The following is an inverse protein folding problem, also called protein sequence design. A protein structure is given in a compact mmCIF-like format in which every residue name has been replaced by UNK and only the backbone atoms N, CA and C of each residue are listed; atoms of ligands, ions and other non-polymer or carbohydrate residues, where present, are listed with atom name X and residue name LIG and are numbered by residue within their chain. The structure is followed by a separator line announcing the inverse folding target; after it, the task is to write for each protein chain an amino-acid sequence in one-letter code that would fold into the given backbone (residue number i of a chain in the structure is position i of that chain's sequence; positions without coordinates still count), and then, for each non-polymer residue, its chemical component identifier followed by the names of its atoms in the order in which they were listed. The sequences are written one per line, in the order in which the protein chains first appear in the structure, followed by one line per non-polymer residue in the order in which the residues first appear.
data_IF_977302341123
#
_entry.id   IF_977302341123
#
_cell.length_a   1.000
_cell.length_b   1.000
_cell.length_c   1.000
_cell.angle_alpha   90.00
_cell.angle_beta   90.00
_cell.angle_gamma   90.00
#
_symmetry.space_group_name_H-M   'P 1'
#
loop_
_entity.id
_entity.type
_entity.pdbx_description
1 polymer ?
#
# COMPACT_ATOMS: atom_id res chain seq x y z
N UNK A 1 -11.81 -15.83 19.62
CA UNK A 1 -11.78 -14.70 19.23
C UNK A 1 -12.62 -14.93 17.67
N UNK A 2 -13.85 -13.62 17.34
CA UNK A 2 -14.86 -13.93 16.42
C UNK A 2 -14.24 -14.11 15.07
N UNK A 3 -14.55 -15.47 14.12
CA UNK A 3 -13.92 -15.78 13.39
C UNK A 3 -13.85 -14.73 11.71
N UNK A 4 -14.96 -13.68 12.27
CA UNK A 4 -14.58 -13.14 10.85
C UNK A 4 -13.69 -11.80 11.25
N UNK A 5 -13.28 -11.47 12.15
CA UNK A 5 -12.23 -10.94 12.75
C UNK A 5 -10.79 -11.26 12.18
N UNK A 6 -10.48 -12.13 11.94
CA UNK A 6 -9.56 -12.95 12.21
C UNK A 6 -9.51 -13.35 10.53
N UNK A 7 -10.60 -13.90 9.68
CA UNK A 7 -10.78 -13.40 8.43
C UNK A 7 -10.36 -12.14 7.71
N UNK A 8 -10.82 -10.99 8.39
CA UNK A 8 -10.79 -9.44 7.85
C UNK A 8 -9.43 -9.34 7.66
N UNK A 9 -9.07 -9.50 8.89
CA UNK A 9 -7.50 -9.24 9.13
C UNK A 9 -6.10 -10.05 8.46
N UNK A 10 -6.84 -11.45 8.19
CA UNK A 10 -6.16 -11.94 7.40
C UNK A 10 -5.97 -11.76 5.95
N UNK A 11 -6.71 -11.38 5.48
CA UNK A 11 -7.23 -11.03 4.13
C UNK A 11 -6.84 -9.46 3.77
N UNK A 12 -7.03 -8.21 4.51
CA UNK A 12 -6.20 -7.53 4.58
C UNK A 12 -4.70 -7.42 4.61
N UNK A 13 -3.76 -8.09 5.31
CA UNK A 13 -2.57 -8.55 5.60
C UNK A 13 -1.80 -9.05 4.05
N UNK A 14 -3.00 -10.11 3.45
CA UNK A 14 -2.49 -10.52 2.09
C UNK A 14 -2.63 -9.48 1.38
N UNK A 15 -3.42 -8.39 1.25
CA UNK A 15 -3.81 -7.17 0.00
C UNK A 15 -2.87 -6.43 0.41
N UNK A 16 -2.24 -6.32 1.79
CA UNK A 16 -1.19 -5.03 1.52
C UNK A 16 0.45 -5.78 1.45
N UNK A 17 0.63 -7.05 1.79
CA UNK A 17 1.69 -7.83 1.42
C UNK A 17 1.78 -8.10 -0.17
N UNK A 18 0.76 -8.57 -0.81
CA UNK A 18 1.22 -8.75 -2.09
C UNK A 18 0.20 -8.03 -3.36
N UNK A 19 -0.47 -7.32 -2.96
CA UNK A 19 -1.22 -6.71 -3.61
C UNK A 19 -0.68 -5.41 -3.88
N UNK A 20 -0.56 -4.57 -2.79
CA UNK A 20 -0.67 -3.28 -2.52
C UNK A 20 0.76 -3.09 -2.51
N UNK A 21 2.08 -3.79 -2.01
CA UNK A 21 3.14 -3.69 -2.58
C UNK A 21 4.35 -4.89 -2.18
N UNK A 22 4.11 -5.19 -3.11
CA UNK A 22 4.81 -6.36 -3.74
C UNK A 22 6.42 -6.58 -3.36
N UNK A 23 6.38 -5.05 -4.35
CA UNK A 23 7.75 -5.09 -4.05
C UNK A 23 8.61 -5.12 -2.99
N UNK A 24 8.00 -4.54 -1.55
CA UNK A 24 8.25 -4.44 -0.40
C UNK A 24 8.49 -5.87 0.26
N UNK A 25 7.44 -6.50 -0.14
CA UNK A 25 7.45 -7.94 0.17
C UNK A 25 8.51 -8.17 -0.02
N UNK A 26 9.08 -8.77 -1.13
CA UNK A 26 10.49 -9.33 -1.47
C UNK A 26 11.47 -8.82 -0.76
N UNK A 27 11.42 -7.64 -1.00
CA UNK A 27 12.73 -6.43 -0.26
C UNK A 27 12.74 -6.97 1.21
N UNK A 28 11.54 -6.95 1.93
CA UNK A 28 11.76 -7.27 3.10
C UNK A 28 12.09 -8.71 3.38
N UNK A 29 11.38 -9.84 2.52
CA UNK A 29 11.38 -11.16 2.64
C UNK A 29 13.30 -11.41 2.64
N UNK A 30 13.78 -10.92 1.62
CA UNK A 30 15.55 -10.55 1.38
C UNK A 30 16.23 -9.66 2.50
N UNK A 31 15.58 -8.87 3.04
CA UNK A 31 16.31 -8.30 4.38
C UNK A 31 16.15 -9.24 5.21
N UNK A 32 15.07 -9.84 5.41
CA UNK A 32 15.28 -10.97 6.84
C UNK A 32 16.13 -12.29 6.63
N UNK A 33 16.13 -12.68 4.97
CA UNK A 33 17.66 -13.85 5.10
C UNK A 33 19.06 -12.68 5.01
N UNK A 34 19.34 -11.46 4.54
CA UNK A 34 20.41 -11.23 4.87
C UNK A 34 20.65 -10.68 6.69
N UNK A 35 19.20 -10.58 7.02
CA UNK A 35 19.61 -10.31 8.83
C UNK A 35 20.04 -12.13 9.34
N UNK A 36 19.36 -13.15 8.94
CA UNK A 36 19.88 -13.85 9.62
C UNK A 36 21.08 -14.17 9.23
N UNK A 37 21.65 -14.19 8.58
CA UNK A 37 23.15 -14.69 7.56
C UNK A 37 24.05 -14.07 8.69
N UNK A 38 23.80 -12.41 9.23
CA UNK A 38 24.49 -11.29 9.88
C UNK A 38 24.19 -11.94 11.46
N UNK A 39 22.98 -12.07 11.81
CA UNK A 39 22.96 -13.15 13.10
C UNK A 39 24.08 -14.18 13.76
N UNK A 40 23.49 -14.85 11.94
CA UNK A 40 24.63 -16.26 12.44
C UNK A 40 25.95 -16.00 12.44
N UNK A 41 26.59 -14.97 11.67
CA UNK A 41 27.79 -14.40 11.68
C UNK A 41 28.32 -14.10 13.64
N UNK A 42 27.70 -13.09 13.55
CA UNK A 42 27.68 -12.71 15.00
C UNK A 42 26.84 -13.48 16.14
N UNK A 43 26.97 -14.83 15.71
CA UNK A 43 26.27 -15.93 17.05
C UNK A 43 27.47 -16.51 17.66
N UNK A 44 28.78 -16.57 17.55
CA UNK A 44 30.00 -17.22 17.79
C UNK A 44 30.29 -16.08 19.10
N UNK A 45 30.04 -14.72 18.57
CA UNK A 45 30.28 -14.02 19.99
C UNK A 45 29.02 -13.16 20.70
N UNK A 46 27.83 -12.93 19.93
CA UNK A 46 26.71 -13.27 20.96
C UNK A 46 26.66 -14.14 22.06
N UNK A 47 26.65 -15.47 21.92
CA UNK A 47 26.35 -16.55 22.54
C UNK A 47 27.58 -16.39 24.04
N UNK A 48 28.81 -15.33 23.98
CA UNK A 48 29.38 -14.70 25.19
C UNK A 48 28.94 -13.88 25.83
N UNK A 49 27.67 -13.87 25.83
CA UNK A 49 26.61 -12.96 26.35
C UNK A 49 25.23 -13.40 26.64
N UNK A 50 25.45 -14.28 28.08
CA UNK A 50 24.20 -15.22 28.07
C UNK A 50 22.50 -14.69 28.07
N UNK A 51 22.37 -13.28 28.46
CA UNK A 51 20.94 -12.61 28.38
C UNK A 51 20.00 -12.69 27.46
N UNK A 52 20.51 -13.06 26.22
CA UNK A 52 19.70 -12.80 24.84
C UNK A 52 19.61 -14.45 24.48
N UNK A 53 18.64 -15.30 24.37
CA UNK A 53 18.23 -16.80 24.15
C UNK A 53 18.17 -16.09 22.38
N UNK A 54 19.09 -15.60 21.46
CA UNK A 54 19.11 -14.96 20.16
C UNK A 54 18.86 -16.57 19.16
N UNK A 55 19.22 -17.60 19.92
CA UNK A 55 18.89 -18.69 19.19
C UNK A 55 17.66 -19.50 18.86
N UNK A 56 16.61 -18.71 20.09
CA UNK A 56 15.24 -18.41 19.45
C UNK A 56 14.65 -18.22 18.36
N UNK A 57 15.35 -17.17 17.26
CA UNK A 57 14.98 -16.47 16.75
C UNK A 57 15.09 -17.75 15.26
N UNK A 58 14.21 -17.77 15.21
CA UNK A 58 14.32 -18.40 13.66
C UNK A 58 14.07 -17.70 12.34
N UNK A 59 14.74 -17.89 11.12
CA UNK A 59 14.53 -17.26 9.65
C UNK A 59 13.13 -16.43 9.44
N UNK A 60 12.26 -17.52 9.64
CA UNK A 60 10.57 -16.65 9.88
C UNK A 60 10.16 -15.84 10.25
N UNK A 61 10.81 -15.36 11.61
CA UNK A 61 10.69 -14.34 12.05
C UNK A 61 11.31 -13.31 11.28
N UNK A 62 12.56 -13.58 11.03
CA UNK A 62 13.42 -12.40 10.18
C UNK A 62 12.32 -11.90 8.83
N UNK A 63 12.34 -12.85 8.28
CA UNK A 63 11.31 -12.94 6.92
C UNK A 63 10.47 -12.15 7.10
N UNK A 64 9.44 -12.21 8.45
CA UNK A 64 8.22 -11.61 8.79
C UNK A 64 8.43 -10.28 9.39
N UNK A 65 9.27 -10.41 10.57
CA UNK A 65 9.65 -8.80 10.67
C UNK A 65 9.71 -7.77 9.09
N UNK A 66 10.87 -8.34 8.16
CA UNK A 66 11.23 -7.53 7.36
C UNK A 66 10.09 -7.54 6.14
N UNK A 67 9.51 -8.12 6.31
CA UNK A 67 8.46 -7.85 5.35
C UNK A 67 7.30 -6.59 5.59
N UNK A 68 7.16 -6.86 6.95
CA UNK A 68 5.86 -5.85 7.80
C UNK A 68 6.82 -4.29 7.82
N UNK A 69 8.40 -4.09 7.67
CA UNK A 69 9.03 -3.18 8.13
C UNK A 69 8.68 -2.45 7.36
N UNK A 70 9.28 -3.48 5.93
CA UNK A 70 9.08 -2.70 4.18
C UNK A 70 7.30 -2.46 4.04
N UNK A 71 6.78 -3.01 4.37
CA UNK A 71 5.18 -2.65 4.04
C UNK A 71 4.43 -1.53 5.10
N UNK A 72 5.11 -1.36 5.98
CA UNK A 72 4.55 -0.79 7.43
C UNK A 72 4.25 0.85 6.44
N UNK A 73 4.75 1.74 5.92
CA UNK A 73 4.63 2.90 4.79
C UNK A 73 3.41 2.72 3.98
N UNK A 74 3.87 1.29 3.13
CA UNK A 74 2.21 1.52 2.66
C UNK A 74 0.71 0.80 3.06
N UNK A 75 0.89 0.60 4.77
CA UNK A 75 0.25 0.32 5.58
C UNK A 75 -0.24 2.25 6.30
N UNK A 76 0.25 2.63 6.60
CA UNK A 76 -0.08 3.96 6.66
C UNK A 76 -0.42 4.79 5.89
N UNK A 77 0.05 5.05 4.84
CA UNK A 77 -0.36 5.85 3.23
C UNK A 77 -1.43 5.52 2.47
N UNK A 78 -2.43 4.91 2.80
CA UNK A 78 -3.51 3.89 2.64
C UNK A 78 -4.42 5.00 2.10
N UNK A 79 -4.52 5.43 1.30
CA UNK A 79 -5.84 6.27 0.95
C UNK A 79 -6.87 5.74 1.00
N UNK A 80 -7.82 5.65 1.65
CA UNK A 80 -9.43 5.09 1.42
C UNK A 80 -9.74 5.36 0.39
N UNK A 81 -10.69 4.47 0.14
CA UNK A 81 -11.06 4.82 -1.34
C UNK A 81 -12.21 5.83 -1.41
N UNK A 82 -11.97 7.04 -1.81
CA UNK A 82 -12.82 8.38 -2.01
C UNK A 82 -14.38 8.30 -1.38
N UNK A 83 -14.49 8.33 -0.16
CA UNK A 83 -15.95 8.58 0.61
C UNK A 83 -17.11 8.71 -0.83
N UNK A 84 -16.84 9.94 -1.56
CA UNK A 84 -17.79 9.76 -2.64
C UNK A 84 -18.15 9.24 -3.28
N UNK A 85 -17.25 8.08 -3.78
CA UNK A 85 -17.72 6.74 -4.51
C UNK A 85 -18.14 5.74 -3.48
N UNK A 86 -17.27 5.79 -2.46
CA UNK A 86 -18.31 4.59 -1.62
C UNK A 86 -19.60 5.10 -1.53
N UNK A 87 -19.87 6.20 -1.18
CA UNK A 87 -21.51 6.91 -1.18
C UNK A 87 -22.33 6.86 -2.70
N UNK A 88 -21.62 6.61 -3.50
CA UNK A 88 -22.65 6.57 -4.42
C UNK A 88 -22.82 4.75 -4.68
N UNK A 89 -21.84 4.34 -4.91
CA UNK A 89 -22.00 2.44 -4.28
C UNK A 89 -23.45 2.35 -3.39
N UNK A 90 -23.56 3.17 -2.75
CA UNK A 90 -24.43 2.78 -1.68
C UNK A 90 -25.81 3.93 -1.92
N UNK A 91 -25.84 4.58 -2.56
CA UNK A 91 -27.26 5.34 -3.16
C UNK A 91 -27.56 4.36 -4.33
N UNK A 92 -26.76 3.68 -5.03
CA UNK A 92 -27.29 2.82 -5.98
C UNK A 92 -28.21 1.58 -5.51
N UNK A 93 -27.15 0.66 -4.76
CA UNK A 93 -27.67 0.25 -3.23
C UNK A 93 -29.52 0.20 -3.14
N UNK A 94 -29.44 1.34 -2.07
CA UNK A 94 -30.98 2.09 -2.01
C UNK A 94 -31.80 1.94 -3.03
N UNK A 95 -31.45 2.60 -4.24
CA UNK A 95 -32.50 2.52 -5.17
C UNK A 95 -32.98 1.52 -5.73
N UNK A 96 -31.89 0.82 -5.69
CA UNK A 96 -32.28 -1.34 -5.78
C UNK A 96 -33.11 -1.81 -5.46
N UNK A 97 -33.03 -1.27 -3.23
CA UNK A 97 -33.78 -1.71 -2.53
C UNK A 97 -35.14 -1.24 -2.86
N UNK A 98 -34.90 -0.07 -2.35
CA UNK A 98 -36.26 0.63 -2.81
C UNK A 98 -37.46 0.54 -4.08
N UNK A 99 -36.70 -0.42 -4.86
CA UNK A 99 -37.33 -0.67 -6.54
C UNK A 99 -37.44 0.48 -7.40
N UNK A 100 -36.90 1.32 -6.89
CA UNK A 100 -37.19 2.83 -7.89
C UNK A 100 -36.24 2.06 -9.25
N UNK A 101 -35.47 1.60 -9.27
CA UNK A 101 -34.69 1.44 -10.65
C UNK A 101 -34.67 0.01 -10.93
N UNK A 102 -34.61 -0.69 -11.88
CA UNK A 102 -34.52 -2.04 -12.35
C UNK A 102 -33.03 -2.80 -11.79
N UNK A 103 -33.01 -4.06 -12.04
CA UNK A 103 -31.75 -4.43 -11.79
C UNK A 103 -30.82 -4.20 -12.36
N UNK A 104 -31.03 -3.90 -14.36
CA UNK A 104 -30.78 -3.94 -15.56
C UNK A 104 -30.35 -2.52 -15.61
N UNK A 105 -30.70 -1.34 -14.84
CA UNK A 105 -30.73 0.03 -14.89
C UNK A 105 -29.77 0.25 -13.66
N UNK A 106 -29.54 -0.74 -12.34
CA UNK A 106 -28.69 -0.53 -11.51
C UNK A 106 -27.45 -0.91 -12.17
N UNK A 107 -26.95 -1.96 -13.12
CA UNK A 107 -25.85 -2.19 -13.66
C UNK A 107 -25.62 -1.40 -15.06
N UNK A 108 -26.31 -0.50 -15.02
CA UNK A 108 -25.95 0.38 -16.06
C UNK A 108 -25.15 1.56 -15.11
N UNK A 109 -25.90 2.16 -13.89
CA UNK A 109 -25.83 3.02 -13.31
C UNK A 109 -24.14 2.59 -12.74
N UNK A 110 -24.31 1.74 -12.55
CA UNK A 110 -23.07 0.58 -11.98
C UNK A 110 -21.90 1.17 -13.00
N UNK A 111 -21.50 0.67 -13.91
CA UNK A 111 -20.80 0.85 -15.28
C UNK A 111 -20.54 1.92 -15.48
N UNK A 112 -21.76 3.00 -15.22
CA UNK A 112 -21.26 4.57 -15.54
C UNK A 112 -20.41 5.26 -14.41
N UNK A 113 -20.79 4.83 -13.26
CA UNK A 113 -19.93 4.91 -12.36
C UNK A 113 -18.44 4.64 -12.21
N UNK A 114 -17.92 3.16 -12.82
CA UNK A 114 -17.07 2.88 -12.71
C UNK A 114 -15.94 3.62 -13.91
N UNK A 115 -16.77 3.88 -14.96
CA UNK A 115 -16.23 4.37 -16.17
C UNK A 115 -16.02 6.07 -15.52
N UNK A 116 -16.73 6.50 -15.14
CA UNK A 116 -16.57 8.05 -14.73
C UNK A 116 -15.22 8.36 -13.52
N UNK A 117 -14.89 7.09 -12.60
CA UNK A 117 -14.34 6.97 -12.00
C UNK A 117 -12.51 6.54 -12.57
N UNK A 118 -12.56 5.63 -13.39
CA UNK A 118 -11.17 5.33 -14.09
C UNK A 118 -11.22 6.76 -15.08
N UNK A 119 -11.83 7.61 -15.65
CA UNK A 119 -11.85 8.77 -16.16
C UNK A 119 -10.90 9.81 -15.40
N UNK A 120 -11.68 9.77 -14.27
CA UNK A 120 -11.13 11.24 -12.84
C UNK A 120 -9.75 10.73 -13.10
N UNK A 121 -9.15 9.52 -12.50
CA UNK A 121 -7.83 8.76 -12.17
C UNK A 121 -7.23 8.54 -13.66
N UNK A 122 -7.43 8.57 -14.74
CA UNK A 122 -6.16 8.91 -15.87
C UNK A 122 -6.29 10.31 -15.66
N UNK A 123 -7.06 11.54 -15.60
CA UNK A 123 -6.64 12.87 -15.54
C UNK A 123 -5.86 13.18 -14.77
N UNK A 124 -6.12 12.49 -12.98
CA UNK A 124 -5.39 12.99 -12.08
C UNK A 124 -3.52 12.38 -12.25
N UNK A 125 -3.38 11.67 -12.93
CA UNK A 125 -2.05 10.08 -13.34
C UNK A 125 -1.76 11.51 -13.83
N UNK A 126 -2.12 11.47 -15.22
CA UNK A 126 -1.86 12.92 -16.22
C UNK A 126 -1.27 14.29 -15.82
N UNK A 127 -2.46 14.78 -15.08
CA UNK A 127 -2.20 16.29 -14.28
C UNK A 127 -0.98 16.43 -13.14
N UNK A 128 -0.49 15.02 -12.34
CA UNK A 128 0.34 14.82 -10.97
C UNK A 128 1.46 15.37 -11.85
N UNK A 129 1.62 14.25 -13.17
CA UNK A 129 3.07 14.30 -14.09
C UNK A 129 3.57 15.48 -14.91
N UNK A 130 2.21 16.00 -15.24
CA UNK A 130 2.56 17.75 -15.90
C UNK A 130 3.07 18.64 -14.90
N UNK A 131 2.43 18.16 -13.36
CA UNK A 131 2.67 19.57 -12.15
C UNK A 131 4.28 18.99 -12.20
N UNK A 132 4.56 18.07 -11.76
CA UNK A 132 6.28 17.86 -11.60
C UNK A 132 7.15 17.90 -12.65
N UNK A 133 6.92 18.12 -13.61
CA UNK A 133 7.54 18.92 -14.91
C UNK A 133 7.55 19.97 -15.22
N UNK A 134 6.57 20.88 -14.55
CA UNK A 134 6.22 22.44 -14.60
C UNK A 134 7.01 22.57 -13.35
N UNK A 135 7.22 22.18 -12.17
CA UNK A 135 8.28 22.36 -11.08
C UNK A 135 9.10 22.04 -11.45
N UNK A 136 9.95 21.06 -12.03
CA UNK A 136 11.60 20.70 -12.43
C UNK A 136 11.66 21.55 -13.12
N UNK A 137 11.05 22.12 -14.56
CA UNK A 137 11.15 23.12 -15.16
C UNK A 137 11.26 24.88 -14.40
N UNK A 138 10.40 25.24 -13.54
CA UNK A 138 10.58 26.43 -12.81
C UNK A 138 11.53 26.24 -11.95
N UNK A 139 12.17 25.03 -11.34
CA UNK A 139 13.25 25.34 -10.05
C UNK A 139 14.34 25.21 -11.02
N UNK A 140 14.44 25.10 -12.00
CA UNK A 140 16.05 24.92 -13.30
C UNK A 140 15.99 26.19 -13.77
N UNK A 141 14.85 26.98 -13.99
CA UNK A 141 14.75 28.30 -14.68
C UNK A 141 15.15 29.44 -13.30
N UNK A 142 14.99 28.97 -11.99
CA UNK A 142 15.56 30.04 -11.23
C UNK A 142 16.67 30.23 -10.37
N UNK A 143 17.54 28.87 -10.75
CA UNK A 143 19.40 28.62 -11.02
C UNK A 143 19.83 29.38 -11.36
N UNK A 144 19.64 29.61 -12.77
CA UNK A 144 20.77 30.39 -13.48
C UNK A 144 20.69 31.89 -13.77
N UNK A 145 19.60 32.32 -12.61
CA UNK A 145 19.75 34.17 -12.75
C UNK A 145 20.93 34.60 -11.74
N UNK A 146 21.30 33.60 -10.67
CA UNK A 146 22.05 34.48 -9.76
C UNK A 146 23.76 33.85 -10.22
N UNK A 147 23.82 33.22 -11.17
CA UNK A 147 25.44 33.06 -11.45
C UNK A 147 26.47 34.16 -12.33
N UNK A 148 25.70 35.46 -12.66
CA UNK A 148 26.17 36.52 -13.60
C UNK A 148 26.37 37.72 -12.29
N UNK A 149 26.89 37.67 -11.30
CA UNK A 149 27.57 39.38 -11.29
C UNK A 149 28.97 38.58 -10.68
#
# INVERSE_FOLDING_TARGET
MNSDASSEFARRAINILFVANPKGTSIGILLGVVLDGVIGFFTPVLKTIEWASISAIKIWHLMGLGAVVMNLPAYLTRKDVDPSIVNAFKLIDEKKANKSITKTQAELEYLALVKAVVENVTLDSNTEGQVDRVTAIASQSSGESKAKK
#
